data_IF_807972145556
#
_entry.id   IF_807972145556
#
_cell.length_a   1.000
_cell.length_b   1.000
_cell.length_c   1.000
_cell.angle_alpha   90.00
_cell.angle_beta   90.00
_cell.angle_gamma   90.00
#
_symmetry.space_group_name_H-M   'P 1'
#
loop_
_entity.id
_entity.type
_entity.pdbx_description
1 polymer ?
#
# COMPACT_ATOMS: atom_id res chain seq x y z
N UNK A 1 0.77 -18.62 4.65
CA UNK A 1 0.31 -17.99 5.13
C UNK A 1 -1.07 -17.26 4.14
N UNK A 2 -1.91 -16.63 4.96
CA UNK A 2 -3.45 -15.98 3.83
C UNK A 2 -3.11 -15.02 3.07
N UNK A 3 -2.60 -15.66 1.61
CA UNK A 3 -2.20 -14.29 1.12
C UNK A 3 -3.07 -13.20 0.93
N UNK A 4 -4.43 -12.97 0.57
CA UNK A 4 -5.51 -11.96 1.13
C UNK A 4 -5.85 -11.14 1.85
N UNK A 5 -4.75 -11.67 2.92
CA UNK A 5 -4.86 -11.01 4.53
C UNK A 5 -3.63 -9.95 4.10
N UNK A 6 -3.26 -10.24 3.70
CA UNK A 6 -1.33 -9.51 3.08
C UNK A 6 -1.53 -8.49 2.59
N UNK A 7 -2.15 -8.45 1.60
CA UNK A 7 -2.31 -7.33 0.21
C UNK A 7 -3.88 -6.54 1.17
N UNK A 8 -4.67 -7.14 1.78
CA UNK A 8 -5.35 -6.03 2.75
C UNK A 8 -4.70 -5.13 3.58
N UNK A 9 -3.75 -5.69 3.96
CA UNK A 9 -2.49 -4.72 4.58
C UNK A 9 -1.83 -3.83 3.94
N UNK A 10 -1.38 -4.48 2.86
CA UNK A 10 -0.63 -3.41 1.80
C UNK A 10 -1.41 -1.63 1.72
N UNK A 11 -2.82 -2.45 0.73
CA UNK A 11 -3.92 -1.35 0.99
C UNK A 11 -4.00 -0.20 1.75
N UNK A 12 -4.07 -0.61 2.92
CA UNK A 12 -3.90 -0.28 4.02
C UNK A 12 -2.90 0.84 4.32
N UNK A 13 -2.10 0.34 4.91
CA UNK A 13 -0.58 0.66 4.10
C UNK A 13 -0.16 1.66 3.45
N UNK A 14 -0.95 1.73 2.29
CA UNK A 14 -0.98 2.75 1.26
C UNK A 14 -1.64 3.84 1.38
N UNK A 15 -2.90 3.55 2.03
CA UNK A 15 -3.69 4.52 2.30
C UNK A 15 -3.11 5.36 3.44
N UNK A 16 -2.99 4.85 4.48
CA UNK A 16 -1.76 5.96 5.30
C UNK A 16 -0.76 6.54 4.89
N UNK A 17 -0.08 6.14 3.81
CA UNK A 17 1.13 6.83 3.38
C UNK A 17 0.81 7.84 1.99
N UNK A 18 -0.87 7.82 1.36
CA UNK A 18 -1.12 8.62 0.81
C UNK A 18 -1.80 9.58 1.75
N UNK A 19 -2.35 9.37 2.66
CA UNK A 19 -2.38 10.48 3.74
C UNK A 19 -1.31 11.30 4.31
N UNK A 20 -0.26 11.15 4.79
CA UNK A 20 0.94 11.30 4.91
C UNK A 20 1.23 12.30 3.74
N UNK A 21 1.70 11.84 2.79
CA UNK A 21 2.18 12.53 1.42
C UNK A 21 1.36 13.62 0.86
N UNK A 22 0.07 13.82 1.29
CA UNK A 22 -0.74 14.90 1.25
C UNK A 22 -0.48 15.77 2.50
N UNK A 23 -0.63 15.26 3.84
CA UNK A 23 -0.34 16.40 4.72
C UNK A 23 1.36 16.84 4.92
N UNK A 24 1.94 16.26 4.34
CA UNK A 24 3.10 16.64 4.05
C UNK A 24 3.45 17.95 3.00
N UNK A 25 2.52 17.88 2.18
CA UNK A 25 2.03 18.56 0.58
C UNK A 25 3.44 18.07 -0.22
N UNK A 26 3.56 16.93 -0.29
CA UNK A 26 3.94 16.33 -1.94
C UNK A 26 3.00 15.75 -2.49
N UNK A 27 1.82 15.50 -2.68
CA UNK A 27 1.01 15.65 -3.30
C UNK A 27 -0.43 16.61 -2.95
N UNK A 28 -1.01 16.96 -4.25
CA UNK A 28 -1.79 17.83 -4.30
C UNK A 28 -3.29 17.71 -3.27
N UNK A 29 -3.88 17.87 -3.40
CA UNK A 29 -5.34 17.37 -2.70
C UNK A 29 -6.37 16.69 -3.52
N UNK A 30 -6.26 17.31 -5.00
CA UNK A 30 -6.82 16.57 -6.34
C UNK A 30 -6.37 15.53 -5.94
N UNK A 31 -5.37 15.09 -6.15
CA UNK A 31 -4.27 13.93 -6.18
C UNK A 31 -4.37 13.06 -5.48
N UNK A 32 -4.28 13.29 -3.99
CA UNK A 32 -4.84 12.52 -2.89
C UNK A 32 -6.14 12.06 -3.12
N UNK A 33 -7.24 12.80 -3.27
CA UNK A 33 -8.51 12.58 -3.08
C UNK A 33 -8.70 11.27 -4.46
N UNK A 34 -8.39 11.00 -5.79
CA UNK A 34 -8.53 10.86 -6.77
C UNK A 34 -7.89 9.41 -6.00
N UNK A 35 -6.50 9.09 -5.73
CA UNK A 35 -5.79 8.33 -4.87
C UNK A 35 -6.38 7.35 -4.14
N UNK A 36 -6.79 7.78 -3.50
CA UNK A 36 -7.53 7.79 -1.80
C UNK A 36 -8.73 6.46 -1.83
N UNK A 37 -9.47 7.30 -3.18
CA UNK A 37 -10.73 6.96 -3.53
C UNK A 37 -10.25 5.54 -4.46
N UNK A 38 -9.88 5.33 -5.08
CA UNK A 38 -8.94 3.85 -5.86
C UNK A 38 -8.66 3.20 -4.87
N UNK A 39 -7.94 3.33 -3.83
CA UNK A 39 -7.46 2.45 -2.60
C UNK A 39 -8.17 2.19 -1.63
N UNK A 40 -9.75 2.84 -1.52
CA UNK A 40 -10.85 2.26 -0.51
C UNK A 40 -11.49 1.78 -1.71
N UNK A 41 -11.99 1.87 -2.58
CA UNK A 41 -12.60 1.13 -3.73
C UNK A 41 -11.66 -0.62 -3.40
N UNK A 42 -10.70 -0.84 -3.30
CA UNK A 42 -9.86 -2.04 -3.60
C UNK A 42 -9.99 -2.76 -2.47
N UNK A 43 -10.15 -2.02 -1.02
CA UNK A 43 -10.17 -2.31 0.27
C UNK A 43 -11.54 -2.40 0.33
N UNK A 44 -12.78 -1.95 0.37
CA UNK A 44 -13.81 -2.36 0.40
C UNK A 44 -14.30 -3.53 -0.56
N UNK A 45 -13.95 -3.88 -1.64
CA UNK A 45 -13.82 -5.17 -2.55
C UNK A 45 -12.95 -6.10 -2.22
N UNK A 46 -12.43 -5.99 -1.03
CA UNK A 46 -11.67 -7.71 -0.56
C UNK A 46 -10.50 -8.03 -1.54
N UNK A 47 -9.71 -6.81 -2.28
CA UNK A 47 -8.87 -7.23 -3.48
C UNK A 47 -8.85 -8.15 -4.16
N UNK A 48 -9.44 -8.74 -5.00
CA UNK A 48 -9.31 -10.34 -5.30
C UNK A 48 -8.13 -10.53 -6.35
N UNK A 49 -7.69 -9.86 -6.68
CA UNK A 49 -6.28 -10.01 -7.20
C UNK A 49 -5.06 -10.79 -6.70
N UNK A 50 -4.07 -10.81 -7.42
CA UNK A 50 -2.69 -11.40 -6.79
C UNK A 50 -1.99 -10.15 -6.70
N UNK A 51 -1.02 -10.90 -6.04
CA UNK A 51 0.37 -9.61 -5.42
C UNK A 51 1.20 -9.17 -6.26
N UNK A 52 0.74 -10.06 -7.31
CA UNK A 52 1.79 -9.24 -8.71
C UNK A 52 0.39 -8.34 -9.35
N UNK A 53 -0.80 -8.19 -9.32
CA UNK A 53 -1.83 -7.09 -9.22
C UNK A 53 -1.35 -5.65 -8.54
N UNK A 54 -1.26 -6.40 -7.28
CA UNK A 54 -1.32 -5.47 -6.03
C UNK A 54 -0.27 -4.46 -6.18
N UNK A 55 0.99 -5.08 -7.07
CA UNK A 55 2.41 -4.06 -7.04
C UNK A 55 1.81 -3.49 -8.33
N UNK A 56 1.80 -3.80 -9.42
CA UNK A 56 0.92 -2.88 -10.93
C UNK A 56 0.17 -1.56 -10.00
N UNK A 57 -0.90 -1.89 -9.61
CA UNK A 57 -1.70 -1.36 -8.92
C UNK A 57 -0.99 -0.10 -8.30
N UNK A 58 -0.01 -0.41 -7.08
CA UNK A 58 0.55 1.02 -6.45
C UNK A 58 1.37 1.27 -6.77
N UNK A 59 2.29 0.40 -8.33
CA UNK A 59 3.18 1.63 -9.03
C UNK A 59 1.91 2.63 -9.96
N UNK A 60 1.13 2.00 -9.95
CA UNK A 60 0.05 3.02 -11.44
C UNK A 60 -0.03 4.33 -10.21
N UNK A 61 -0.41 3.91 -8.77
CA UNK A 61 -0.61 5.33 -8.23
C UNK A 61 0.97 5.77 -7.93
N UNK A 62 1.92 5.32 -8.40
CA UNK A 62 3.23 6.36 -7.52
C UNK A 62 4.36 5.49 -7.13
N UNK A 63 3.60 4.42 -6.39
CA UNK A 63 4.31 4.08 -5.06
C UNK A 63 4.71 2.67 -5.53
N UNK A 64 6.13 2.04 -4.39
CA UNK A 64 6.57 1.17 -4.43
C UNK A 64 6.94 0.54 -3.69
N UNK A 65 5.74 -0.76 -3.29
CA UNK A 65 5.44 -1.81 -2.28
C UNK A 65 7.01 -2.50 -2.24
N UNK A 66 7.90 -2.05 -0.74
CA UNK A 66 9.00 -3.00 -0.37
C UNK A 66 8.66 -3.77 0.88
N UNK A 67 8.86 -5.08 0.70
CA UNK A 67 8.60 -6.56 1.36
C UNK A 67 9.90 -6.96 2.07
N UNK A 68 10.22 -6.11 2.57
CA UNK A 68 11.75 -6.72 3.36
C UNK A 68 11.50 -7.79 4.28
N UNK A 69 11.80 -8.92 4.49
CA UNK A 69 11.72 -9.90 5.44
C UNK A 69 12.52 -9.24 6.20
N UNK A 70 12.21 -9.16 7.46
CA UNK A 70 13.16 -8.53 8.77
C UNK A 70 13.88 -10.16 9.55
N UNK A 71 14.80 -10.24 8.99
CA UNK A 71 15.58 -11.72 9.18
C UNK A 71 15.84 -11.19 10.80
N UNK A 72 15.72 -10.78 11.58
CA UNK A 72 15.64 -10.90 13.38
C UNK A 72 15.07 -11.91 13.63
N UNK A 73 16.13 -12.43 14.30
CA UNK A 73 16.19 -14.02 15.05
C UNK A 73 15.14 -13.91 16.33
N UNK A 74 14.66 -13.04 16.67
CA UNK A 74 13.58 -12.65 17.59
C UNK A 74 12.21 -12.23 17.53
N UNK A 75 11.29 -13.10 15.93
CA UNK A 75 9.99 -13.03 16.03
C UNK A 75 9.66 -11.78 15.23
N UNK A 76 10.72 -11.67 13.57
CA UNK A 76 10.52 -11.23 12.84
C UNK A 76 9.13 -10.57 12.64
N UNK A 77 7.84 -9.64 12.21
CA UNK A 77 7.13 -8.90 11.97
C UNK A 77 7.30 -8.76 10.45
N UNK A 78 6.99 -9.29 9.23
CA UNK A 78 6.98 -8.52 8.15
C UNK A 78 6.55 -7.25 8.27
N UNK A 79 7.36 -6.14 7.52
CA UNK A 79 7.41 -4.58 7.75
C UNK A 79 7.43 -4.38 6.43
N UNK A 80 6.13 -3.55 6.11
CA UNK A 80 5.65 -3.30 4.78
C UNK A 80 6.30 -2.23 4.56
N UNK A 81 6.92 -1.91 3.32
CA UNK A 81 7.12 -0.24 3.77
C UNK A 81 6.94 0.36 2.25
N UNK A 82 6.52 1.52 2.31
CA UNK A 82 5.84 2.34 0.83
C UNK A 82 6.42 2.95 0.32
N UNK A 83 7.38 3.62 -0.49
CA UNK A 83 8.12 4.40 -1.02
C UNK A 83 7.15 4.68 -2.03
N UNK A 84 7.50 5.94 -2.50
CA UNK A 84 7.39 6.93 -3.77
C UNK A 84 8.78 6.47 -5.01
N UNK A 85 8.21 6.38 -6.09
CA UNK A 85 8.56 6.37 -7.35
C UNK A 85 9.30 7.69 -7.60
#
# INVERSE_FOLDING_TARGET
MNNHRERLKILVALSDKLWEDYSEHIISEEEYLKKIYLVKKEINNGFIGTMEDLNLFTKDLGYLVLMSPTKTFLGGSDKIIINRN
#
